data_IF_391998409950
#
_entry.id   IF_391998409950
#
_cell.length_a   1.000
_cell.length_b   1.000
_cell.length_c   1.000
_cell.angle_alpha   90.00
_cell.angle_beta   90.00
_cell.angle_gamma   90.00
#
_symmetry.space_group_name_H-M   'P 1'
#
loop_
_entity.id
_entity.type
_entity.pdbx_description
1 polymer ?
#
# COMPACT_ATOMS: atom_id res chain seq x y z
N UNK A 1 -28.79 -1.00 -8.60
CA UNK A 1 -28.24 -0.68 -7.74
C UNK A 1 -28.32 0.86 -8.00
N UNK A 2 -28.87 1.59 -8.44
CA UNK A 2 -28.89 3.42 -7.72
C UNK A 2 -29.92 3.36 -7.17
N UNK A 3 -30.87 2.59 -6.88
CA UNK A 3 -32.04 2.87 -5.58
C UNK A 3 -30.60 3.14 -4.36
N UNK A 4 -30.06 2.08 -4.28
CA UNK A 4 -29.41 2.70 -2.63
C UNK A 4 -28.27 3.87 -2.69
N UNK A 5 -27.86 4.35 -4.14
CA UNK A 5 -26.62 5.16 -3.87
C UNK A 5 -27.11 7.12 -3.74
N UNK A 6 -26.94 7.40 -2.60
CA UNK A 6 -27.37 8.92 -2.10
C UNK A 6 -26.50 9.62 -2.74
N UNK A 7 -25.19 9.65 -2.78
CA UNK A 7 -24.12 11.01 -3.50
C UNK A 7 -22.92 9.67 -3.93
N UNK A 8 -22.23 10.55 -5.14
CA UNK A 8 -20.97 9.97 -5.56
C UNK A 8 -20.53 11.20 -5.59
N UNK A 9 -18.88 11.01 -5.21
CA UNK A 9 -17.96 11.91 -5.35
C UNK A 9 -16.66 11.27 -6.45
N UNK A 10 -16.22 12.02 -7.07
CA UNK A 10 -14.95 11.09 -8.31
C UNK A 10 -13.92 12.11 -7.93
N UNK A 11 -12.98 11.67 -7.51
CA UNK A 11 -11.62 12.75 -8.12
C UNK A 11 -10.54 12.18 -8.82
N UNK A 12 -10.25 12.75 -10.01
CA UNK A 12 -9.45 11.99 -11.19
C UNK A 12 -7.73 12.86 -10.72
N UNK A 13 -7.20 11.62 -10.92
CA UNK A 13 -5.76 12.21 -11.07
C UNK A 13 -5.36 11.53 -8.99
N UNK A 14 -5.81 11.10 -8.28
CA UNK A 14 -5.28 11.18 -6.94
C UNK A 14 -6.03 10.13 -6.47
N UNK A 15 -5.58 9.07 -5.44
CA UNK A 15 -6.14 8.16 -4.60
C UNK A 15 -6.20 8.63 -2.80
N UNK A 16 -7.04 8.76 -2.38
CA UNK A 16 -6.96 9.25 -0.30
C UNK A 16 -6.92 8.23 0.24
N UNK A 17 -6.06 7.92 1.12
CA UNK A 17 -5.68 7.06 1.92
C UNK A 17 -5.09 5.83 1.61
N UNK A 18 -4.43 5.70 0.35
CA UNK A 18 -3.73 4.95 -0.90
C UNK A 18 -2.43 3.82 0.29
N UNK A 19 -2.39 3.38 -0.68
CA UNK A 19 -1.07 2.21 -0.03
C UNK A 19 0.22 3.24 -0.05
N UNK A 20 0.84 2.99 1.26
CA UNK A 20 1.88 3.62 1.50
C UNK A 20 3.16 2.77 0.96
N UNK A 21 3.64 3.80 -0.26
CA UNK A 21 3.80 3.36 -1.49
C UNK A 21 3.84 3.21 -2.53
N UNK A 22 2.29 3.10 -3.06
CA UNK A 22 1.94 3.33 -3.89
C UNK A 22 1.92 5.02 -4.77
N UNK A 23 1.85 4.59 -6.04
CA UNK A 23 1.83 5.77 -6.57
C UNK A 23 0.35 6.40 -6.57
N UNK A 24 -0.20 7.62 -5.76
CA UNK A 24 -1.25 7.64 -5.21
C UNK A 24 -1.79 9.13 -6.00
N UNK A 25 -0.95 9.39 -7.11
CA UNK A 25 -1.27 10.45 -8.00
C UNK A 25 -0.57 9.75 -9.47
N UNK A 26 -1.59 10.29 -10.54
CA UNK A 26 -1.06 9.60 -11.59
C UNK A 26 -2.59 9.88 -12.81
N UNK A 27 -2.20 10.29 -14.36
CA UNK A 27 -3.48 10.31 -15.21
C UNK A 27 -4.06 9.03 -15.06
N UNK A 28 -3.48 8.20 -14.96
CA UNK A 28 -3.78 6.53 -15.09
C UNK A 28 -4.71 6.29 -13.75
N UNK A 29 -4.59 7.19 -12.54
CA UNK A 29 -5.80 6.87 -11.04
C UNK A 29 -7.20 8.27 -11.49
N UNK A 30 -8.27 6.92 -10.85
CA UNK A 30 -9.40 7.57 -10.13
C UNK A 30 -9.97 7.26 -8.96
N UNK A 31 -10.57 7.89 -8.07
CA UNK A 31 -10.81 7.64 -6.68
C UNK A 31 -12.61 7.53 -6.76
N UNK A 32 -13.20 6.71 -6.47
CA UNK A 32 -15.19 7.10 -6.69
C UNK A 32 -15.07 6.89 -4.79
N UNK A 33 -15.77 7.54 -4.41
CA UNK A 33 -16.86 7.34 -3.52
C UNK A 33 -17.96 7.39 -3.70
N UNK A 34 -18.84 6.45 -3.02
CA UNK A 34 -20.19 6.27 -2.74
C UNK A 34 -20.41 6.26 -1.63
N UNK A 35 -21.75 7.30 -1.27
CA UNK A 35 -22.70 7.09 -0.39
C UNK A 35 -23.45 6.54 -0.62
N UNK A 36 -23.99 5.44 0.65
CA UNK A 36 -25.11 4.52 0.12
C UNK A 36 -25.83 4.89 1.40
N UNK A 37 -25.92 6.19 2.21
CA UNK A 37 -26.94 6.17 3.04
C UNK A 37 -27.37 5.20 4.39
N UNK A 38 -28.18 5.96 5.28
CA UNK A 38 -28.37 4.82 6.44
C UNK A 38 -28.56 3.35 6.61
N UNK A 39 -27.84 2.67 7.37
CA UNK A 39 -28.62 1.58 7.41
C UNK A 39 -29.95 1.08 7.15
N UNK A 40 -31.19 1.93 8.03
CA UNK A 40 -32.30 1.94 8.11
C UNK A 40 -32.87 2.03 6.67
N UNK A 41 -32.17 2.66 5.79
CA UNK A 41 -33.13 3.13 4.55
C UNK A 41 -32.88 1.65 3.44
N UNK A 42 -31.78 0.90 4.25
CA UNK A 42 -31.65 0.15 2.93
C UNK A 42 -32.02 -1.60 3.33
N UNK A 43 -32.33 -2.21 2.24
CA UNK A 43 -32.75 -3.39 2.50
C UNK A 43 -31.71 -4.09 2.93
N UNK A 44 -30.13 -3.96 2.21
CA UNK A 44 -29.11 -4.84 1.69
C UNK A 44 -28.03 -4.34 2.80
N UNK A 45 -27.12 -5.19 3.43
CA UNK A 45 -26.17 -4.92 3.89
C UNK A 45 -25.20 -4.04 3.33
N UNK A 46 -23.88 -3.28 3.90
CA UNK A 46 -22.58 -2.70 3.27
C UNK A 46 -21.85 -3.77 2.27
N UNK A 47 -21.55 -4.88 2.82
CA UNK A 47 -21.14 -5.81 2.32
C UNK A 47 -21.87 -6.40 1.15
N UNK A 48 -22.68 -6.49 1.52
CA UNK A 48 -23.76 -7.50 0.38
C UNK A 48 -23.55 -6.41 -1.02
N UNK A 49 -23.74 -5.21 -0.99
CA UNK A 49 -23.99 -4.04 -1.64
C UNK A 49 -22.32 -3.84 -2.26
N UNK A 50 -21.36 -4.08 -1.31
CA UNK A 50 -20.28 -4.33 -2.07
C UNK A 50 -19.53 -5.13 -3.04
N UNK A 51 -20.22 -6.51 -2.72
CA UNK A 51 -20.14 -7.75 -3.45
C UNK A 51 -20.56 -7.63 -4.74
N UNK A 52 -21.86 -7.11 -4.48
CA UNK A 52 -22.72 -6.96 -6.34
C UNK A 52 -22.17 -5.63 -6.79
N UNK A 53 -21.15 -4.83 -6.89
CA UNK A 53 -20.72 -3.69 -7.51
C UNK A 53 -19.46 -4.55 -7.78
N UNK A 54 -18.81 -5.09 -7.00
CA UNK A 54 -17.64 -5.68 -6.91
C UNK A 54 -17.36 -6.81 -8.76
N UNK A 55 -18.64 -7.57 -8.38
CA UNK A 55 -19.22 -8.53 -9.85
C UNK A 55 -19.19 -7.39 -10.78
N UNK A 56 -19.80 -6.98 -11.03
CA UNK A 56 -20.23 -5.97 -12.06
C UNK A 56 -19.45 -4.98 -12.46
N UNK A 57 -18.85 -4.53 -11.86
CA UNK A 57 -17.47 -3.50 -12.62
C UNK A 57 -16.49 -4.38 -12.98
N UNK A 58 -15.88 -5.72 -12.02
CA UNK A 58 -14.48 -6.69 -12.95
C UNK A 58 -15.34 -6.58 -14.21
N UNK A 59 -16.44 -7.46 -14.58
CA UNK A 59 -17.05 -7.58 -15.50
C UNK A 59 -17.32 -6.66 -16.58
N UNK A 60 -17.17 -5.24 -16.11
CA UNK A 60 -17.44 -3.67 -16.78
C UNK A 60 -16.12 -3.37 -17.50
N UNK A 61 -15.23 -3.36 -17.11
CA UNK A 61 -13.70 -3.05 -17.32
C UNK A 61 -12.58 -4.32 -16.84
N UNK A 62 -12.29 -4.90 -17.29
CA UNK A 62 -11.04 -6.35 -17.34
C UNK A 62 -10.02 -5.53 -16.92
N UNK A 63 -9.68 -4.50 -17.74
CA UNK A 63 -7.85 -4.42 -17.79
C UNK A 63 -7.78 -3.21 -16.54
N UNK A 64 -8.84 -2.56 -16.02
CA UNK A 64 -8.76 -2.21 -14.75
C UNK A 64 -8.37 -2.99 -13.62
N UNK A 65 -7.31 -2.31 -12.88
CA UNK A 65 -7.30 -3.00 -10.98
C UNK A 65 -8.41 -1.96 -10.55
N UNK A 66 -8.98 -2.34 -9.75
CA UNK A 66 -10.30 -2.08 -8.53
C UNK A 66 -9.90 -2.69 -7.55
N UNK A 67 -10.01 -1.75 -6.39
CA UNK A 67 -9.89 -2.22 -5.43
C UNK A 67 -11.24 -1.35 -4.52
N UNK A 68 -11.68 -1.89 -3.48
CA UNK A 68 -12.57 -1.54 -2.57
C UNK A 68 -12.39 -1.29 -1.44
N UNK A 69 -12.66 0.09 -0.50
CA UNK A 69 -12.36 0.31 0.35
C UNK A 69 -13.03 0.91 1.39
N UNK A 70 -13.50 0.41 2.19
CA UNK A 70 -14.53 1.33 3.67
C UNK A 70 -13.62 2.55 3.84
N UNK A 71 -14.28 3.32 4.15
CA UNK A 71 -13.92 4.89 4.41
C UNK A 71 -14.48 4.64 6.01
N UNK A 72 -13.53 4.66 6.99
CA UNK A 72 -13.77 4.85 8.47
C UNK A 72 -14.58 6.03 9.05
N UNK A 73 -15.19 5.92 9.99
CA UNK A 73 -16.16 6.90 9.66
C UNK A 73 -14.93 8.30 10.72
N UNK A 74 -13.88 7.62 10.97
CA UNK A 74 -12.95 8.49 12.27
C UNK A 74 -11.88 9.02 10.94
N UNK A 75 -12.13 9.20 9.79
CA UNK A 75 -11.32 9.59 9.14
C UNK A 75 -9.88 9.47 9.01
N UNK A 76 -9.56 8.38 8.97
CA UNK A 76 -8.49 7.76 9.12
C UNK A 76 -8.56 6.82 7.51
N UNK A 77 -7.71 6.86 6.56
CA UNK A 77 -7.33 5.90 5.47
C UNK A 77 -7.52 4.77 5.76
N UNK A 78 -8.57 3.41 5.30
CA UNK A 78 -8.27 2.75 5.41
C UNK A 78 -7.27 1.88 4.35
N UNK A 79 -5.98 1.22 5.10
CA UNK A 79 -4.98 0.50 4.29
C UNK A 79 -5.92 -0.58 4.22
N UNK A 80 -5.83 -1.89 3.09
CA UNK A 80 -5.94 -2.83 2.89
C UNK A 80 -5.65 -3.55 4.22
N UNK A 81 -6.69 -4.34 4.60
CA UNK A 81 -6.61 -5.78 5.23
C UNK A 81 -5.35 -6.29 5.58
N UNK A 82 -5.10 -6.91 4.03
CA UNK A 82 -3.70 -7.49 4.32
C UNK A 82 -2.76 -6.46 3.40
N UNK A 83 -1.80 -6.11 3.88
CA UNK A 83 -0.14 -5.92 3.66
C UNK A 83 0.73 -6.73 3.63
N UNK A 84 1.61 -6.79 2.86
CA UNK A 84 2.32 -7.42 2.72
C UNK A 84 3.87 -6.97 2.06
N UNK A 85 4.81 -6.63 3.42
CA UNK A 85 5.96 -5.90 2.13
C UNK A 85 6.95 -7.11 2.36
N UNK A 86 6.91 -6.84 0.33
CA UNK A 86 8.75 -7.94 0.33
C UNK A 86 9.81 -6.65 0.31
N UNK A 87 11.10 -6.79 1.10
CA UNK A 87 12.23 -6.32 1.51
C UNK A 87 12.75 -7.10 0.59
N UNK A 88 13.95 -6.70 -0.39
CA UNK A 88 14.97 -7.10 -0.94
C UNK A 88 16.38 -5.79 -1.37
N UNK A 89 17.71 -6.58 -1.77
CA UNK A 89 18.69 -5.82 -1.90
C UNK A 89 18.65 -5.58 -3.70
N UNK A 90 18.27 -6.56 -4.43
CA UNK A 90 18.48 -6.59 -5.89
C UNK A 90 16.71 -6.55 -6.21
N UNK A 91 16.86 -5.22 -6.94
CA UNK A 91 15.31 -5.43 -8.42
C UNK A 91 14.89 -6.17 -8.42
N UNK A 92 15.62 -6.49 -9.90
CA UNK A 92 15.11 -7.31 -10.40
C UNK A 92 14.43 -8.63 -9.97
N UNK A 93 15.38 -9.18 -9.20
CA UNK A 93 15.36 -10.57 -8.42
C UNK A 93 13.58 -10.10 -7.13
N UNK A 94 13.64 -8.87 -6.55
CA UNK A 94 12.47 -8.74 -5.40
C UNK A 94 11.28 -8.47 -6.15
N UNK A 95 11.28 -8.44 -7.68
CA UNK A 95 9.89 -8.10 -8.65
C UNK A 95 9.66 -9.72 -8.93
N UNK A 96 10.54 -10.37 -9.28
CA UNK A 96 10.45 -11.87 -9.64
C UNK A 96 10.03 -12.57 -8.68
N UNK A 97 10.54 -12.36 -7.05
CA UNK A 97 9.56 -13.33 -5.69
C UNK A 97 8.30 -12.45 -5.72
N UNK A 98 8.46 -10.64 -5.50
CA UNK A 98 6.85 -10.04 -5.58
C UNK A 98 5.70 -10.86 -6.39
N UNK A 99 6.42 -11.01 -7.76
CA UNK A 99 5.30 -11.66 -8.53
C UNK A 99 4.83 -13.43 -8.38
N UNK A 100 6.04 -13.86 -8.27
CA UNK A 100 5.17 -15.39 -7.19
C UNK A 100 4.27 -15.20 -5.92
N UNK A 101 4.81 -14.74 -5.15
CA UNK A 101 3.88 -14.16 -3.90
C UNK A 101 2.52 -13.70 -4.07
N UNK A 102 2.64 -12.48 -4.85
CA UNK A 102 1.15 -12.00 -6.17
C UNK A 102 0.40 -13.19 -6.61
N UNK A 103 0.91 -14.02 -7.39
CA UNK A 103 0.62 -14.99 -8.13
C UNK A 103 0.20 -16.25 -7.09
N UNK A 104 0.40 -16.35 -5.81
CA UNK A 104 0.18 -17.39 -4.80
C UNK A 104 -1.34 -16.80 -4.07
N UNK A 105 -0.94 -15.91 -4.15
CA UNK A 105 -2.09 -14.65 -3.25
C UNK A 105 -3.09 -14.25 -4.03
N UNK A 106 -3.19 -14.66 -5.26
CA UNK A 106 -4.49 -14.26 -6.40
C UNK A 106 -5.30 -15.56 -6.29
N UNK A 107 -4.27 -16.42 -6.26
CA UNK A 107 -5.38 -18.15 -6.49
C UNK A 107 -5.62 -18.67 -4.63
N UNK A 108 -5.68 -17.44 -3.83
CA UNK A 108 -6.45 -17.85 -2.80
C UNK A 108 -7.61 -17.91 -2.55
N UNK A 109 -8.56 -18.24 -2.63
CA UNK A 109 -9.92 -18.31 -2.72
C UNK A 109 -10.40 -17.36 -1.49
N UNK A 110 -9.44 -16.84 -0.52
CA UNK A 110 -10.10 -16.04 1.05
C UNK A 110 -9.73 -14.98 0.57
N UNK A 111 -9.14 -14.59 -0.39
CA UNK A 111 -8.15 -13.06 -1.03
C UNK A 111 -8.94 -12.51 -1.97
N UNK A 112 -9.33 -11.44 -2.66
CA UNK A 112 -9.86 -10.45 -3.28
C UNK A 112 -9.14 -8.90 -3.33
N UNK A 113 -9.09 -8.24 -4.94
CA UNK A 113 -8.71 -7.48 -4.49
C UNK A 113 -7.33 -7.38 -4.70
N UNK A 114 -6.26 -8.23 -4.67
CA UNK A 114 -4.85 -8.48 -4.68
C UNK A 114 -4.41 -7.53 -5.85
N UNK A 115 -3.24 -6.46 -5.06
CA UNK A 115 -2.38 -5.45 -5.69
C UNK A 115 -0.76 -5.23 -5.18
N UNK A 116 -0.30 -5.01 -6.09
CA UNK A 116 1.29 -4.99 -5.98
C UNK A 116 1.82 -3.17 -6.59
N UNK A 117 2.69 -2.74 -5.43
CA UNK A 117 2.88 -1.49 -5.47
C UNK A 117 3.75 -1.37 -6.98
N UNK A 118 4.14 -2.13 -7.32
CA UNK A 118 4.91 -2.48 -8.33
C UNK A 118 4.36 -2.37 -9.94
N UNK A 119 4.57 -1.06 -10.41
CA UNK A 119 4.05 -1.14 -11.78
C UNK A 119 5.06 -1.88 -12.81
N UNK A 120 4.59 -2.33 -13.75
CA UNK A 120 5.18 -2.62 -14.89
C UNK A 120 5.91 -1.09 -15.52
N UNK A 121 7.54 -1.00 -15.40
CA UNK A 121 7.76 0.75 -15.53
C UNK A 121 7.01 1.14 -16.71
N UNK A 122 7.21 2.54 -16.40
CA UNK A 122 6.86 3.41 -17.63
C UNK A 122 7.81 3.21 -19.25
N UNK A 123 7.49 3.34 -20.13
CA UNK A 123 8.25 3.77 -21.24
C UNK A 123 9.29 4.43 -21.29
N UNK A 124 10.63 4.63 -21.37
CA UNK A 124 11.77 5.90 -21.11
C UNK A 124 12.53 5.76 -22.40
N UNK A 125 12.65 6.70 -22.41
CA UNK A 125 14.03 7.39 -23.61
C UNK A 125 15.22 7.67 -23.10
N UNK A 126 15.88 6.09 -23.15
CA UNK A 126 17.78 6.44 -22.44
C UNK A 126 18.59 7.08 -23.48
N UNK A 127 18.82 7.94 -23.14
CA UNK A 127 20.30 9.02 -23.67
C UNK A 127 21.35 8.94 -23.26
N UNK A 128 22.48 7.76 -23.45
CA UNK A 128 23.53 7.47 -23.40
C UNK A 128 24.77 8.57 -24.17
N UNK A 129 25.14 9.34 -22.79
CA UNK A 129 26.37 9.89 -23.65
C UNK A 129 27.53 9.63 -23.78
N UNK A 130 28.03 9.48 -25.39
CA UNK A 130 29.67 8.89 -25.63
C UNK A 130 30.78 9.74 -25.43
N UNK A 131 30.86 9.90 -24.04
CA UNK A 131 31.69 10.75 -23.64
C UNK A 131 33.26 11.13 -24.27
N UNK A 132 33.82 10.76 -24.70
CA UNK A 132 34.95 10.63 -26.10
C UNK A 132 34.36 11.81 -26.70
N UNK A 133 33.56 10.94 -27.93
CA UNK A 133 33.12 11.54 -28.87
C UNK A 133 32.92 13.07 -28.80
N UNK A 134 31.99 13.00 -27.43
CA UNK A 134 31.21 14.44 -27.25
C UNK A 134 32.51 15.89 -26.58
N UNK A 135 33.48 15.52 -26.34
CA UNK A 135 34.79 16.04 -25.77
C UNK A 135 35.49 16.21 -27.39
N UNK A 136 35.39 14.74 -28.49
CA UNK A 136 36.23 15.66 -29.55
C UNK A 136 35.72 16.92 -30.30
N UNK A 137 34.57 16.57 -30.13
CA UNK A 137 33.46 17.80 -31.15
C UNK A 137 33.42 19.00 -29.89
N UNK A 138 34.41 19.45 -28.89
CA UNK A 138 34.85 20.25 -27.97
C UNK A 138 33.36 20.95 -27.18
N UNK A 139 32.19 20.04 -27.30
CA UNK A 139 31.26 20.00 -26.32
C UNK A 139 31.23 19.57 -24.99
N UNK A 140 30.60 19.98 -24.11
CA UNK A 140 30.52 19.20 -22.64
C UNK A 140 29.17 17.82 -22.60
N UNK A 141 29.37 17.22 -21.64
CA UNK A 141 27.75 16.55 -21.33
C UNK A 141 26.87 17.21 -21.08
N UNK A 142 26.97 18.08 -19.97
CA UNK A 142 26.56 19.29 -19.33
C UNK A 142 25.13 20.23 -20.35
N UNK A 143 26.44 20.60 -21.70
CA UNK A 143 25.51 21.27 -22.58
C UNK A 143 25.14 20.49 -23.57
N UNK A 144 25.27 19.18 -23.60
CA UNK A 144 24.55 18.13 -24.62
C UNK A 144 23.10 17.80 -23.50
N UNK A 145 23.18 17.84 -22.18
CA UNK A 145 22.01 17.34 -21.66
C UNK A 145 20.99 18.52 -21.47
N UNK A 146 21.77 19.45 -21.37
CA UNK A 146 20.84 21.04 -20.94
C UNK A 146 19.55 21.40 -22.58
N UNK A 147 20.37 21.25 -23.82
CA UNK A 147 20.11 21.33 -24.76
C UNK A 147 18.53 20.41 -24.68
N UNK A 148 18.97 18.86 -24.49
CA UNK A 148 18.25 18.06 -24.69
C UNK A 148 16.86 18.16 -23.41
N UNK A 149 17.12 19.00 -22.48
CA UNK A 149 16.29 19.47 -20.95
C UNK A 149 15.53 20.39 -21.64
N UNK A 150 15.83 21.47 -22.36
CA UNK A 150 15.36 22.62 -23.17
C UNK A 150 14.21 22.53 -24.44
N UNK A 151 15.12 21.64 -25.00
CA UNK A 151 13.73 20.48 -26.16
C UNK A 151 12.72 20.33 -25.81
N UNK A 152 12.98 19.33 -24.46
CA UNK A 152 12.26 18.32 -24.25
C UNK A 152 10.87 18.92 -23.14
N UNK A 153 11.14 19.33 -22.20
CA UNK A 153 10.64 20.10 -20.86
C UNK A 153 10.80 21.46 -21.50
N UNK A 154 11.32 22.29 -22.08
CA UNK A 154 10.98 23.81 -22.31
C UNK A 154 11.99 24.32 -20.95
N UNK A 155 12.49 25.70 -21.64
CA UNK A 155 13.03 26.70 -20.88
C UNK A 155 11.84 27.77 -20.56
N UNK A 156 11.92 28.33 -19.21
CA UNK A 156 10.84 29.83 -18.83
C UNK A 156 12.35 31.13 -19.00
N UNK A 157 11.77 31.68 -20.51
CA UNK A 157 12.29 32.35 -21.15
C UNK A 157 12.32 33.62 -20.60
N UNK A 158 10.86 33.50 -19.66
CA UNK A 158 10.45 34.71 -19.21
C UNK A 158 8.67 34.82 -18.56
N UNK A 159 8.66 35.52 -17.58
CA UNK A 159 7.39 35.88 -16.80
C UNK A 159 6.34 36.58 -17.56
N UNK A 160 5.57 36.64 -17.88
CA UNK A 160 4.34 37.74 -18.37
C UNK A 160 3.48 37.80 -17.13
N UNK A 161 3.28 39.24 -17.05
CA UNK A 161 2.04 39.17 -15.46
C UNK A 161 0.89 39.83 -15.86
N UNK A 162 -0.20 39.59 -16.17
CA UNK A 162 -1.25 40.34 -16.18
C UNK A 162 -1.97 40.04 -14.58
N UNK A 163 -2.58 41.72 -13.92
CA UNK A 163 -2.84 41.73 -12.72
C UNK A 163 -2.03 41.19 -11.95
N UNK A 164 -2.80 40.65 -10.74
CA UNK A 164 -1.65 39.34 -9.86
C UNK A 164 -1.72 38.09 -10.34
N UNK A 165 -1.70 37.78 -11.67
CA UNK A 165 -1.68 36.31 -12.01
C UNK A 165 -0.19 36.61 -13.38
N UNK A 166 0.77 35.57 -12.64
CA UNK A 166 2.31 35.65 -13.79
C UNK A 166 1.60 34.02 -14.21
N UNK A 167 2.50 34.30 -15.62
CA UNK A 167 2.55 32.98 -16.76
C UNK A 167 3.62 33.14 -17.09
N UNK A 168 4.18 31.68 -17.14
CA UNK A 168 5.63 31.02 -17.70
C UNK A 168 5.49 31.10 -18.95
N UNK A 169 6.10 32.30 -19.94
CA UNK A 169 6.19 32.32 -21.19
C UNK A 169 7.55 30.89 -21.56
N UNK A 170 7.18 29.77 -21.96
CA UNK A 170 8.11 28.55 -22.19
C UNK A 170 8.74 28.55 -23.65
N UNK A 171 9.68 28.16 -23.86
CA UNK A 171 10.58 27.95 -25.26
C UNK A 171 10.90 26.37 -25.39
N UNK A 172 10.29 25.70 -26.20
CA UNK A 172 10.70 24.43 -26.17
C UNK A 172 10.01 24.19 -27.37
N UNK A 173 10.85 22.75 -28.50
CA UNK A 173 10.52 22.24 -29.53
C UNK A 173 9.04 22.15 -29.76
N UNK A 174 8.79 21.95 -30.93
CA UNK A 174 7.19 21.41 -31.27
C UNK A 174 6.66 20.08 -30.62
N UNK A 175 5.49 19.82 -30.55
CA UNK A 175 4.96 18.73 -30.23
C UNK A 175 5.41 17.51 -31.01
N UNK A 176 4.94 17.83 -32.69
CA UNK A 176 5.91 16.75 -33.41
C UNK A 176 7.12 16.24 -33.75
N UNK A 177 8.20 16.63 -32.90
CA UNK A 177 9.36 16.66 -32.89
C UNK A 177 9.59 15.67 -31.73
N UNK A 178 8.57 16.22 -30.34
CA UNK A 178 8.86 15.25 -29.05
C UNK A 178 8.40 14.11 -29.09
N UNK A 179 7.45 13.26 -29.89
CA UNK A 179 6.41 12.75 -29.96
C UNK A 179 7.32 11.28 -30.90
N UNK A 180 8.50 11.67 -31.55
CA UNK A 180 9.13 10.63 -32.31
C UNK A 180 10.57 10.46 -31.89
N UNK A 181 10.83 9.25 -31.13
CA UNK A 181 12.31 8.93 -30.80
C UNK A 181 13.15 9.47 -31.97
N UNK A 182 12.87 9.16 -32.92
CA UNK A 182 13.78 9.00 -34.79
C UNK A 182 13.90 10.67 -35.03
N UNK A 183 13.09 11.66 -34.21
CA UNK A 183 13.04 13.13 -34.24
C UNK A 183 14.32 13.63 -33.36
N UNK A 184 14.38 12.86 -32.11
CA UNK A 184 15.27 13.72 -30.87
C UNK A 184 16.71 12.85 -31.60
N UNK A 185 16.93 12.02 -32.65
CA UNK A 185 18.28 11.36 -32.58
C UNK A 185 18.42 12.68 -33.62
N UNK A 186 17.97 13.67 -34.30
CA UNK A 186 17.84 14.64 -35.60
C UNK A 186 18.35 15.93 -34.77
N UNK A 187 18.42 16.40 -33.95
CA UNK A 187 18.45 17.38 -32.34
C UNK A 187 20.18 17.79 -33.19
N UNK A 188 20.62 18.85 -33.47
CA UNK A 188 21.56 19.18 -34.02
C UNK A 188 22.55 20.26 -32.96
N UNK A 189 23.59 19.88 -32.91
CA UNK A 189 24.60 20.37 -31.81
C UNK A 189 25.54 21.47 -32.74
N UNK A 190 25.68 22.93 -32.17
CA UNK A 190 26.94 23.62 -32.87
C UNK A 190 28.27 23.28 -32.63
N UNK A 191 29.39 22.71 -33.00
CA UNK A 191 30.62 22.36 -32.33
C UNK A 191 31.47 23.79 -33.58
N UNK A 192 32.99 23.59 -32.93
CA UNK A 192 34.12 24.47 -34.03
C UNK A 192 33.72 23.55 -35.49
N UNK A 193 33.91 22.32 -35.33
CA UNK A 193 34.05 22.00 -37.04
C UNK A 193 32.56 21.82 -37.63
N UNK A 194 31.58 22.33 -37.11
CA UNK A 194 30.01 22.36 -37.75
C UNK A 194 28.73 21.46 -37.39
N UNK A 195 27.83 21.09 -37.72
CA UNK A 195 27.09 20.61 -37.37
C UNK A 195 26.91 19.32 -36.79
N UNK A 196 26.74 18.98 -35.82
CA UNK A 196 26.90 17.46 -35.48
C UNK A 196 25.28 16.70 -34.52
N UNK A 197 24.90 16.38 -35.46
CA UNK A 197 23.43 15.34 -34.51
C UNK A 197 23.74 14.59 -33.02
N UNK A 198 22.53 14.42 -32.45
CA UNK A 198 22.68 13.82 -31.31
C UNK A 198 22.65 12.20 -31.37
N UNK A 199 22.55 11.86 -32.28
CA UNK A 199 23.25 10.26 -32.73
C UNK A 199 24.26 10.19 -33.14
N UNK A 200 25.22 10.99 -32.92
CA UNK A 200 27.04 11.05 -33.28
C UNK A 200 27.14 10.80 -31.66
N UNK A 201 26.44 11.32 -31.33
CA UNK A 201 26.97 11.90 -29.61
C UNK A 201 26.65 11.05 -28.67
N UNK A 202 25.36 10.58 -28.75
CA UNK A 202 24.48 10.00 -27.93
C UNK A 202 23.97 8.58 -28.45
N UNK A 203 24.39 7.46 -27.83
CA UNK A 203 23.34 6.43 -27.64
C UNK A 203 22.16 6.20 -27.31
N UNK A 204 20.64 6.54 -28.13
CA UNK A 204 19.06 6.80 -27.34
C UNK A 204 18.62 5.34 -27.81
N UNK A 205 18.49 5.02 -26.61
CA UNK A 205 17.83 3.15 -26.68
C UNK A 205 16.35 3.24 -25.88
N UNK A 206 15.52 3.00 -25.84
CA UNK A 206 14.36 2.48 -25.46
C UNK A 206 14.03 1.38 -24.30
N UNK A 207 13.88 1.53 -23.56
CA UNK A 207 13.39 0.95 -22.61
C UNK A 207 12.57 1.00 -21.20
N UNK A 208 12.76 0.41 -20.34
CA UNK A 208 11.69 0.67 -18.79
C UNK A 208 12.12 0.92 -18.04
N UNK A 209 12.21 1.93 -17.09
CA UNK A 209 12.41 2.19 -16.05
C UNK A 209 10.92 1.90 -15.07
N UNK A 210 11.42 2.01 -13.43
CA UNK A 210 10.66 1.79 -12.45
C UNK A 210 9.77 3.19 -12.45
N UNK A 211 8.53 3.51 -12.40
CA UNK A 211 7.58 4.57 -11.97
C UNK A 211 8.31 4.71 -10.57
N UNK A 212 8.29 3.91 -10.26
CA UNK A 212 8.68 4.46 -8.10
C UNK A 212 9.29 3.20 -7.72
N UNK A 213 10.22 3.74 -6.65
CA UNK A 213 11.31 2.53 -5.61
C UNK A 213 11.09 2.73 -4.59
N UNK A 214 10.29 2.09 -3.82
CA UNK A 214 9.90 2.11 -2.26
C UNK A 214 11.01 1.61 -1.46
N UNK A 215 10.92 2.53 -0.17
CA UNK A 215 12.15 1.82 0.74
C UNK A 215 11.99 1.21 2.42
N UNK A 216 11.86 0.61 2.64
CA UNK A 216 12.38 0.86 4.67
C UNK A 216 13.52 0.24 4.91
N UNK A 217 13.62 1.05 5.83
CA UNK A 217 15.05 0.95 6.77
C UNK A 217 16.32 0.62 5.63
N UNK A 218 16.37 1.33 4.60
CA UNK A 218 17.18 1.28 3.64
C UNK A 218 17.13 0.76 2.37
N UNK A 219 16.35 -0.46 2.59
CA UNK A 219 16.68 -1.70 1.80
C UNK A 219 14.53 -1.68 0.69
N UNK A 220 15.18 -2.09 -0.70
CA UNK A 220 14.27 -1.98 -1.51
C UNK A 220 12.70 -2.66 -1.01
N UNK A 221 11.36 -2.16 -1.50
CA UNK A 221 10.74 -2.73 -0.78
C UNK A 221 9.70 -2.85 -2.26
N UNK A 222 8.68 -3.94 -2.32
CA UNK A 222 6.82 -4.06 -3.02
C UNK A 222 6.67 -4.18 -1.82
N UNK A 223 5.15 -3.18 -2.41
CA UNK A 223 4.32 -3.99 -1.10
C UNK A 223 2.86 -4.82 -2.03
N UNK A 224 2.72 -5.97 -1.69
CA UNK A 224 1.29 -6.58 -1.86
C UNK A 224 0.40 -6.46 -1.03
N UNK A 225 -0.77 -6.01 -1.65
CA UNK A 225 -2.31 -5.53 -0.57
C UNK A 225 -2.94 -6.44 -1.46
N UNK A 226 -4.39 -6.88 -0.13
CA UNK A 226 -5.17 -7.94 -0.51
C UNK A 226 -6.59 -7.23 0.46
N UNK A 227 -7.72 -7.52 -0.13
CA UNK A 227 -9.03 -7.43 0.81
C UNK A 227 -9.03 -8.79 1.47
N UNK A 228 -9.80 -8.96 1.85
CA UNK A 228 -10.12 -10.15 2.67
C UNK A 228 -11.78 -10.84 2.06
N UNK A 229 -11.90 -11.73 1.35
CA UNK A 229 -13.40 -12.08 0.74
C UNK A 229 -14.03 -12.73 1.96
N UNK A 230 -13.33 -13.64 2.61
CA UNK A 230 -13.78 -14.57 3.42
C UNK A 230 -13.12 -14.99 4.76
N UNK A 231 -13.43 -15.13 5.53
CA UNK A 231 -12.79 -15.56 6.73
C UNK A 231 -11.79 -14.68 7.72
N UNK A 232 -11.61 -15.12 8.85
CA UNK A 232 -10.74 -13.90 10.22
C UNK A 232 -9.37 -13.81 9.78
N UNK A 233 -9.20 -12.41 9.77
CA UNK A 233 -7.74 -11.88 9.60
C UNK A 233 -6.53 -12.63 9.54
N UNK A 234 -6.63 -12.85 11.08
CA UNK A 234 -5.68 -14.11 11.51
C UNK A 234 -5.53 -15.65 11.04
N UNK A 235 -6.55 -15.79 10.74
CA UNK A 235 -6.72 -17.56 10.04
C UNK A 235 -5.98 -17.14 8.44
N UNK A 236 -6.23 -16.13 7.69
CA UNK A 236 -5.77 -15.39 6.56
C UNK A 236 -4.53 -15.18 6.39
N UNK A 237 -3.98 -14.48 7.38
CA UNK A 237 -2.47 -14.03 7.18
C UNK A 237 -1.45 -15.30 7.75
N UNK A 238 -1.86 -16.65 8.47
CA UNK A 238 -1.20 -17.37 8.62
C UNK A 238 -1.72 -18.53 7.65
N UNK A 239 -2.71 -18.39 6.84
CA UNK A 239 -2.57 -19.83 5.57
C UNK A 239 -1.75 -18.50 4.50
N UNK A 240 -1.20 -17.36 4.35
CA UNK A 240 -0.59 -16.74 3.30
C UNK A 240 0.82 -17.29 3.90
N UNK A 241 0.66 -17.05 5.60
CA UNK A 241 2.16 -17.54 5.72
C UNK A 241 3.31 -19.14 5.77
N UNK A 242 1.63 -19.69 5.90
CA UNK A 242 2.13 -21.11 5.22
C UNK A 242 2.29 -21.58 3.92
N UNK A 243 2.07 -21.10 2.89
CA UNK A 243 1.91 -20.24 1.21
C UNK A 243 3.11 -20.09 0.95
N UNK A 244 3.60 -18.79 1.91
CA UNK A 244 4.81 -17.78 1.60
C UNK A 244 6.04 -18.90 1.74
N UNK A 245 5.98 -19.38 2.84
CA UNK A 245 7.25 -20.33 3.59
C UNK A 245 7.56 -21.12 2.48
N UNK A 246 6.58 -21.94 1.55
CA UNK A 246 7.32 -22.69 0.35
C UNK A 246 8.22 -22.39 -0.99
N UNK A 247 8.00 -20.45 -0.63
CA UNK A 247 9.03 -20.19 -1.49
C UNK A 247 10.46 -20.10 -0.84
N UNK A 248 11.33 -20.31 -2.10
CA UNK A 248 12.64 -19.64 -1.90
C UNK A 248 12.73 -18.17 -1.57
N UNK A 249 13.77 -18.19 -0.22
CA UNK A 249 13.86 -16.92 0.18
C UNK A 249 15.02 -16.65 0.55
N UNK A 250 15.80 -16.10 -0.78
CA UNK A 250 17.32 -16.07 -1.00
C UNK A 250 17.81 -14.77 0.02
N UNK A 251 19.06 -14.93 0.78
CA UNK A 251 19.90 -14.35 1.25
C UNK A 251 19.99 -12.81 1.16
N UNK A 252 18.86 -11.87 1.98
CA UNK A 252 18.68 -10.58 1.83
C UNK A 252 17.40 -10.74 1.65
N UNK A 253 16.76 -11.18 1.30
CA UNK A 253 15.39 -11.34 1.25
C UNK A 253 14.72 -11.73 2.03
N UNK A 254 13.39 -10.47 3.11
CA UNK A 254 12.24 -11.36 3.57
C UNK A 254 10.77 -10.20 3.17
N UNK A 255 9.95 -11.13 4.09
CA UNK A 255 8.44 -10.62 4.04
C UNK A 255 8.05 -10.30 5.73
N UNK A 256 7.62 -8.81 4.70
CA UNK A 256 6.76 -8.53 7.11
C UNK A 256 5.06 -8.27 6.70
N UNK A 257 4.17 -8.99 7.39
CA UNK A 257 2.94 -8.49 7.23
C UNK A 257 2.87 -6.61 8.21
N UNK A 258 1.97 -6.32 7.57
CA UNK A 258 2.20 -4.76 7.80
C UNK A 258 0.38 -4.20 8.09
N UNK A 259 0.72 -2.76 8.02
CA UNK A 259 -1.16 -2.45 8.05
C UNK A 259 -1.99 -3.00 9.53
N UNK A 260 -3.20 -3.20 9.39
CA UNK A 260 -4.15 -3.71 10.29
C UNK A 260 -3.53 -4.81 11.16
N UNK A 261 -3.03 -5.70 10.28
CA UNK A 261 -2.24 -7.33 10.77
C UNK A 261 -0.96 -6.87 12.11
N UNK A 262 0.07 -5.53 11.65
CA UNK A 262 1.16 -5.47 12.34
C UNK A 262 0.62 -4.73 13.70
N UNK A 263 -0.46 -3.77 13.40
CA UNK A 263 -0.74 -2.56 14.42
C UNK A 263 -2.21 -4.16 15.18
N UNK A 264 -2.51 -5.02 14.78
CA UNK A 264 -3.17 -6.02 15.63
C UNK A 264 -2.03 -6.88 16.82
N UNK A 265 -0.76 -7.66 15.90
CA UNK A 265 0.09 -8.05 16.53
C UNK A 265 0.49 -7.33 17.93
N UNK A 266 1.06 -5.95 17.25
CA UNK A 266 1.22 -5.03 18.34
C UNK A 266 0.43 -5.42 19.77
N UNK A 267 -0.40 -5.13 19.58
CA UNK A 267 -1.87 -4.75 20.36
C UNK A 267 -2.34 -5.76 20.76
N UNK A 268 -2.08 -7.17 20.82
CA UNK A 268 -1.62 -8.26 21.32
C UNK A 268 -1.22 -8.50 22.29
N UNK A 269 0.32 -8.20 22.10
CA UNK A 269 1.55 -8.41 22.60
C UNK A 269 1.58 -7.64 23.88
N UNK A 270 0.84 -6.17 23.75
CA UNK A 270 0.56 -5.55 24.88
C UNK A 270 -0.48 -5.98 25.79
N UNK A 271 -1.72 -5.58 25.00
CA UNK A 271 -2.71 -6.21 26.10
C UNK A 271 -2.43 -7.84 26.91
N UNK A 272 -1.59 -8.36 26.16
CA UNK A 272 -1.03 -9.93 26.90
C UNK A 272 -0.09 -9.73 27.89
N UNK A 273 0.63 -8.63 28.09
CA UNK A 273 1.60 -8.10 28.90
C UNK A 273 0.37 -7.15 30.22
N UNK A 274 -0.67 -6.74 29.31
CA UNK A 274 -1.38 -5.56 30.71
C UNK A 274 -1.78 -6.58 31.63
N UNK A 275 -2.24 -7.73 30.96
CA UNK A 275 -3.39 -8.94 31.78
C UNK A 275 -2.19 -9.49 32.79
N UNK A 276 -1.51 -10.19 32.12
CA UNK A 276 -0.22 -10.77 32.90
C UNK A 276 0.34 -9.61 34.29
N UNK A 277 0.51 -8.77 34.08
CA UNK A 277 0.30 -7.61 35.30
C UNK A 277 -1.01 -7.52 35.99
N UNK A 278 -2.21 -7.33 35.16
CA UNK A 278 -3.28 -7.02 36.21
C UNK A 278 -3.61 -8.45 36.51
N UNK A 279 -3.03 -9.04 36.37
CA UNK A 279 -3.29 -10.63 37.38
C UNK A 279 -2.30 -10.67 38.56
N UNK A 280 -0.92 -10.36 38.51
CA UNK A 280 -0.19 -9.90 39.62
C UNK A 280 -0.55 -9.15 40.63
N UNK A 281 -1.13 -7.63 39.93
CA UNK A 281 -1.58 -6.83 40.69
C UNK A 281 -2.88 -6.69 41.28
N UNK A 282 -3.73 -7.89 40.61
CA UNK A 282 -4.88 -8.30 41.62
C UNK A 282 -4.33 -9.51 42.27
N UNK A 283 -3.56 -10.13 42.61
CA UNK A 283 -2.93 -11.27 43.31
C UNK A 283 -2.85 -10.59 44.81
N UNK A 284 -1.27 -9.45 44.54
CA UNK A 284 -1.06 -8.64 45.39
C UNK A 284 -2.18 -7.90 46.38
N UNK A 285 -2.79 -7.63 45.72
CA UNK A 285 -4.05 -6.51 45.89
C UNK A 285 -4.85 -7.51 46.95
N UNK A 286 -5.29 -8.40 46.72
CA UNK A 286 -6.17 -9.61 47.38
C UNK A 286 -5.33 -10.31 48.19
N UNK A 287 -4.39 -10.49 47.89
CA UNK A 287 -3.30 -10.73 49.07
C UNK A 287 -3.09 -10.20 50.45
N UNK A 288 -3.01 -8.66 49.97
CA UNK A 288 -3.15 -7.58 51.19
C UNK A 288 -4.54 -7.34 51.57
N UNK A 289 -5.50 -7.51 51.28
CA UNK A 289 -7.07 -7.47 51.82
C UNK A 289 -7.16 -9.06 52.99
N UNK A 290 -6.97 -10.12 52.44
CA UNK A 290 -7.19 -10.98 52.97
C UNK A 290 -6.12 -11.47 54.10
N UNK A 291 -5.08 -10.76 54.02
CA UNK A 291 -4.05 -10.95 54.76
C UNK A 291 -3.20 -12.45 54.91
N UNK A 292 -3.78 -13.52 53.53
CA UNK A 292 -2.91 -14.93 53.02
C UNK A 292 -2.96 -14.72 51.87
N UNK A 293 -1.59 -15.64 51.78
CA UNK A 293 -1.09 -16.17 50.23
C UNK A 293 -1.88 -17.35 49.86
N UNK A 294 -2.86 -17.94 50.12
CA UNK A 294 -3.49 -19.09 49.88
C UNK A 294 -5.04 -18.50 48.83
N UNK A 295 -5.72 -17.91 50.23
CA UNK A 295 -6.69 -17.54 49.83
C UNK A 295 -7.20 -16.73 48.00
N UNK A 296 -6.27 -15.66 47.75
CA UNK A 296 -6.22 -15.26 46.70
C UNK A 296 -5.88 -16.13 45.44
N UNK A 297 -5.36 -17.45 45.58
CA UNK A 297 -4.83 -18.21 44.72
C UNK A 297 -6.15 -19.24 44.49
N UNK A 298 -7.36 -19.37 45.40
CA UNK A 298 -8.14 -19.98 45.63
C UNK A 298 -9.96 -19.18 44.68
N UNK A 299 -9.42 -17.71 44.92
CA UNK A 299 -10.42 -17.20 43.95
C UNK A 299 -9.61 -16.95 42.78
N UNK A 300 -7.91 -16.98 42.05
CA UNK A 300 -7.86 -16.84 40.76
C UNK A 300 -8.23 -18.06 40.18
N UNK A 301 -8.32 -19.03 40.86
CA UNK A 301 -8.82 -20.17 39.87
C UNK A 301 -10.21 -20.31 39.44
N UNK A 302 -10.65 -19.34 39.72
CA UNK A 302 -12.25 -19.14 38.86
C UNK A 302 -11.83 -18.31 37.52
N UNK A 303 -10.97 -17.73 37.38
CA UNK A 303 -10.83 -16.83 36.44
C UNK A 303 -10.36 -17.84 34.83
N UNK A 304 -10.11 -18.80 35.23
CA UNK A 304 -9.55 -19.66 33.71
C UNK A 304 -11.38 -20.43 33.48
N UNK A 305 -12.01 -20.55 34.88
CA UNK A 305 -12.95 -20.51 34.25
C UNK A 305 -13.89 -19.65 34.00
N UNK A 306 -13.92 -18.47 33.75
CA UNK A 306 -14.74 -17.47 33.67
C UNK A 306 -13.84 -17.39 31.60
N UNK A 307 -12.63 -17.70 31.36
CA UNK A 307 -12.17 -17.67 30.26
C UNK A 307 -12.56 -18.79 29.52
N UNK A 308 -13.35 -19.80 30.06
CA UNK A 308 -13.98 -20.64 28.94
C UNK A 308 -15.55 -20.27 28.60
N UNK A 309 -16.38 -19.36 29.92
CA UNK A 309 -17.36 -18.82 29.18
C UNK A 309 -17.37 -17.78 27.94
N UNK A 310 -16.28 -16.96 27.60
CA UNK A 310 -15.88 -16.09 26.96
C UNK A 310 -15.47 -17.05 25.38
N UNK A 311 -15.03 -17.78 25.41
CA UNK A 311 -14.28 -18.79 24.36
C UNK A 311 -15.58 -19.51 24.11
N UNK A 312 -16.83 -19.84 24.68
CA UNK A 312 -17.63 -20.01 24.12
C UNK A 312 -18.86 -19.18 23.57
N UNK A 313 -18.82 -18.25 23.91
CA UNK A 313 -19.68 -16.89 23.77
C UNK A 313 -19.27 -16.77 22.27
N UNK A 314 -18.03 -16.59 22.27
CA UNK A 314 -17.08 -16.02 20.93
C UNK A 314 -17.41 -17.28 19.74
N UNK A 315 -17.43 -18.31 20.20
CA UNK A 315 -17.79 -19.73 19.30
C UNK A 315 -19.12 -19.39 18.47
N UNK A 316 -19.82 -19.22 19.88
CA UNK A 316 -21.71 -19.39 19.72
C UNK A 316 -21.94 -18.22 18.40
N UNK A 317 -21.22 -17.14 18.96
CA UNK A 317 -21.66 -15.85 17.68
C UNK A 317 -20.84 -15.73 17.02
N UNK A 318 -20.03 -16.58 16.26
CA UNK A 318 -18.75 -16.71 15.46
C UNK A 318 -17.89 -15.41 15.31
N UNK A 319 -17.58 -15.04 16.45
CA UNK A 319 -16.77 -13.45 16.38
C UNK A 319 -15.57 -14.16 16.52
N UNK A 320 -14.53 -13.37 15.93
CA UNK A 320 -12.82 -13.76 16.40
C UNK A 320 -12.73 -12.64 17.39
N UNK A 321 -11.68 -13.34 18.16
CA UNK A 321 -10.85 -12.59 19.33
C UNK A 321 -10.41 -11.24 18.92
N UNK A 322 -10.44 -9.94 18.95
CA UNK A 322 -10.10 -8.56 18.21
C UNK A 322 -9.72 -8.28 19.69
N UNK A 323 -9.75 -6.94 19.54
CA UNK A 323 -8.52 -6.27 20.60
C UNK A 323 -9.43 -5.76 21.25
N UNK A 324 -11.30 -5.47 21.01
CA UNK A 324 -12.24 -5.43 22.39
C UNK A 324 -12.54 -6.56 22.91
N UNK A 325 -12.76 -7.85 22.06
CA UNK A 325 -12.83 -9.27 22.98
C UNK A 325 -11.69 -9.06 24.16
N UNK A 326 -10.63 -8.73 23.80
CA UNK A 326 -9.60 -9.04 24.45
C UNK A 326 -9.47 -8.49 25.78
N UNK A 327 -9.93 -6.42 25.89
CA UNK A 327 -9.87 -5.45 26.39
C UNK A 327 -11.70 -6.31 27.58
N UNK A 328 -12.19 -6.81 27.37
CA UNK A 328 -13.40 -7.54 27.59
C UNK A 328 -13.12 -8.32 28.51
N UNK A 329 -12.30 -9.18 28.20
CA UNK A 329 -11.55 -10.55 29.24
C UNK A 329 -10.77 -9.70 30.20
N UNK A 330 -10.08 -8.65 29.90
CA UNK A 330 -9.44 -8.00 31.31
C UNK A 330 -10.05 -7.37 31.76
N UNK A 331 -11.28 -6.65 31.50
CA UNK A 331 -12.41 -6.81 32.18
C UNK A 331 -13.24 -7.60 33.51
N UNK A 332 -13.52 -8.55 32.41
CA UNK A 332 -14.05 -9.70 32.95
C UNK A 332 -13.64 -10.34 34.08
N UNK A 333 -11.84 -10.20 34.28
CA UNK A 333 -10.75 -11.10 35.34
C UNK A 333 -10.94 -9.78 36.62
N UNK A 334 -11.29 -8.49 36.47
CA UNK A 334 -11.41 -7.53 37.77
C UNK A 334 -12.90 -7.91 38.36
N UNK A 335 -14.41 -8.12 37.61
CA UNK A 335 -15.39 -8.29 37.57
C UNK A 335 -15.62 -10.07 38.77
N UNK A 336 -15.01 -11.30 38.08
CA UNK A 336 -15.04 -12.04 38.46
C UNK A 336 -14.37 -12.34 39.67
N UNK A 337 -13.15 -11.62 40.17
CA UNK A 337 -12.18 -11.73 41.26
C UNK A 337 -13.08 -10.91 42.80
N UNK A 338 -13.88 -9.95 41.96
CA UNK A 338 -14.63 -8.70 42.93
C UNK A 338 -15.42 -9.66 43.68
N UNK A 339 -16.05 -10.37 42.92
CA UNK A 339 -17.44 -10.86 43.05
C UNK A 339 -17.24 -12.44 43.86
N UNK A 340 -15.85 -13.37 43.94
CA UNK A 340 -15.61 -14.01 44.00
C UNK A 340 -15.12 -14.19 45.64
#
# INVERSE_FOLDING_TARGET
>A
HRKYIKKVYTVLGKISGGVVGASNEGVEVAEITVDIGDKEARDIGVKEFYESLRKALVLAIPSASISFREISPSGGGSSAPVQLQITGTDLDKLVAISGQAETILRHMPALVDVNSTWESGKPEIKVIPRRKLITEYGLSVSQVALAIRYGIEGEVATQYRIGDDEYDIRVRFSDADKNNIKNLSKIVFLTRDGQVPLSALCDITEGSGPTQINRKNKKRMITLTAGIGSGAIGNVVSAISEQLSQLDWPDGYEYQFAGQEESRQESTGEIGQALLLAIILTYMLLAAILESYVEPVMIMSTVPLALIGVILSLVMTNNPLDIFSMMAVVMLVGIVVNNA
#
